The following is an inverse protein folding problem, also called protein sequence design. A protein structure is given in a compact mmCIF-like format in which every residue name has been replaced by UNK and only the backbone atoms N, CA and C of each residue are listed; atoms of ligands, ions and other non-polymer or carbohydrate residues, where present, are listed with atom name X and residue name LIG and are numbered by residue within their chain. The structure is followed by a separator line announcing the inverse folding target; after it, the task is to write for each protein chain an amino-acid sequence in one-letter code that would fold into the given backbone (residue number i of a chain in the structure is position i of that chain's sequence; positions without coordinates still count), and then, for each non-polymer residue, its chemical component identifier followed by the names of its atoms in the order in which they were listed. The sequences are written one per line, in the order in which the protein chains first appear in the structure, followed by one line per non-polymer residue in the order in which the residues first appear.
data_IF_625075721929
#
_entry.id   IF_625075721929
#
_cell.length_a   1.000
_cell.length_b   1.000
_cell.length_c   1.000
_cell.angle_alpha   90.00
_cell.angle_beta   90.00
_cell.angle_gamma   90.00
#
_symmetry.space_group_name_H-M   'P 1'
#
loop_
_entity.id
_entity.type
_entity.pdbx_description
1 polymer ?
#
# COMPACT_ATOMS: atom_id res chain seq x y z
N UNK A 1 8.66 26.67 16.55
CA UNK A 1 8.12 25.07 16.27
C UNK A 1 7.52 24.37 16.48
N UNK A 2 6.32 23.80 16.41
CA UNK A 2 5.28 23.03 16.90
C UNK A 2 5.61 21.69 17.67
N UNK A 3 5.39 21.31 18.43
CA UNK A 3 5.81 20.02 19.09
C UNK A 3 5.63 18.64 17.94
N UNK A 4 6.75 18.25 17.44
CA UNK A 4 6.42 16.88 16.59
C UNK A 4 5.94 15.94 17.45
N UNK A 5 5.23 14.70 16.31
CA UNK A 5 4.51 13.61 16.95
C UNK A 5 5.02 12.62 15.78
N UNK A 6 4.53 11.64 15.99
CA UNK A 6 4.64 10.22 15.16
C UNK A 6 3.05 10.12 15.03
N UNK A 7 2.79 9.51 13.54
CA UNK A 7 1.55 9.17 13.33
C UNK A 7 1.96 7.70 12.52
N UNK A 8 1.45 7.12 13.39
CA UNK A 8 1.62 5.29 12.62
C UNK A 8 0.53 5.07 11.32
N UNK A 9 0.89 4.65 10.34
CA UNK A 9 0.92 4.87 8.52
C UNK A 9 0.23 3.04 8.86
N UNK A 10 0.61 2.34 9.36
CA UNK A 10 0.82 0.90 9.36
C UNK A 10 -0.48 0.30 9.67
N UNK A 11 -0.98 -1.02 9.01
CA UNK A 11 -1.73 -2.01 9.24
C UNK A 11 -0.87 -2.57 10.37
N UNK A 12 -1.80 -3.51 11.41
CA UNK A 12 -1.18 -4.46 12.45
C UNK A 12 -0.94 -5.77 11.25
N UNK A 13 0.09 -6.22 11.55
CA UNK A 13 0.76 -7.77 10.80
C UNK A 13 0.09 -8.64 11.66
N UNK A 14 -0.51 -9.76 11.35
CA UNK A 14 -0.84 -10.81 12.03
C UNK A 14 -1.70 -11.55 11.02
N UNK A 15 -2.10 -12.44 11.84
CA UNK A 15 -3.67 -13.50 11.78
C UNK A 15 -4.65 -11.95 11.67
N UNK A 16 -5.32 -12.50 10.53
CA UNK A 16 -6.69 -11.67 10.75
C UNK A 16 -6.69 -10.47 9.68
N UNK A 17 -5.51 -10.98 9.38
CA UNK A 17 -5.33 -9.51 8.00
C UNK A 17 -5.90 -10.13 6.71
N UNK A 18 -6.17 -8.92 5.64
CA UNK A 18 -6.22 -9.15 3.63
C UNK A 18 -5.42 -9.85 3.43
N UNK A 19 -5.54 -11.32 2.97
CA UNK A 19 -4.30 -11.81 1.85
C UNK A 19 -4.43 -11.74 0.68
N UNK A 20 -3.63 -11.67 0.19
CA UNK A 20 -3.49 -11.26 -1.38
C UNK A 20 -4.08 -13.47 -1.90
N UNK A 21 -5.17 -12.80 -2.39
CA UNK A 21 -6.26 -14.26 -3.12
C UNK A 21 -5.32 -15.43 -3.40
N UNK A 22 -3.88 -15.78 -3.64
CA UNK A 22 -3.44 -16.60 -3.83
C UNK A 22 -2.11 -17.30 -2.34
N UNK A 23 -1.86 -16.36 -1.59
CA UNK A 23 -1.23 -16.30 -0.14
C UNK A 23 -1.80 -16.97 0.81
N UNK A 24 -1.22 -17.70 1.34
CA UNK A 24 -1.27 -18.81 2.66
C UNK A 24 -1.32 -17.59 3.60
N UNK A 25 -2.14 -17.88 4.51
CA UNK A 25 -2.10 -17.78 6.61
C UNK A 25 -0.82 -17.84 7.18
N UNK A 26 -0.88 -16.65 7.67
CA UNK A 26 0.18 -17.22 9.13
C UNK A 26 0.30 -18.06 9.48
N UNK A 27 1.47 -18.56 9.98
CA UNK A 27 1.70 -19.46 11.13
C UNK A 27 2.76 -18.93 11.80
N UNK A 28 1.60 -18.75 12.81
CA UNK A 28 2.30 -18.37 14.65
C UNK A 28 2.26 -19.25 15.37
N UNK A 29 3.42 -19.40 16.14
CA UNK A 29 4.18 -20.73 17.36
C UNK A 29 3.62 -20.01 18.66
N UNK A 30 2.94 -19.71 19.70
CA UNK A 30 3.48 -19.07 20.53
C UNK A 30 4.29 -20.50 21.29
N UNK A 31 5.28 -20.18 21.67
CA UNK A 31 6.35 -21.08 22.15
C UNK A 31 6.81 -21.42 23.60
N UNK A 32 6.39 -20.00 23.99
CA UNK A 32 6.46 -19.68 25.54
C UNK A 32 5.08 -18.53 25.62
N UNK A 33 4.74 -18.84 26.67
CA UNK A 33 3.23 -18.18 27.17
C UNK A 33 3.43 -17.87 28.89
N UNK A 34 2.33 -16.76 29.38
CA UNK A 34 2.47 -16.43 30.82
C UNK A 34 1.25 -17.41 30.73
N UNK A 35 0.89 -17.39 31.96
CA UNK A 35 1.46 -17.64 33.53
C UNK A 35 2.69 -19.05 33.39
N UNK A 36 2.59 -19.82 32.41
CA UNK A 36 3.55 -20.64 32.72
C UNK A 36 4.72 -20.83 32.37
N UNK A 37 5.24 -20.05 31.91
CA UNK A 37 6.59 -19.26 31.38
C UNK A 37 7.19 -18.71 31.97
N UNK A 38 6.41 -17.32 32.40
CA UNK A 38 6.90 -16.43 32.61
C UNK A 38 7.01 -15.27 31.73
N UNK A 39 6.98 -15.53 30.71
CA UNK A 39 7.28 -14.65 29.44
C UNK A 39 6.54 -14.85 28.18
N UNK A 40 6.48 -14.19 27.25
CA UNK A 40 6.07 -15.05 25.79
C UNK A 40 7.24 -15.06 24.56
N UNK A 41 6.85 -15.93 23.91
CA UNK A 41 8.06 -16.11 23.31
C UNK A 41 6.78 -16.37 21.51
N UNK A 42 6.87 -16.23 20.82
CA UNK A 42 6.20 -16.27 19.25
C UNK A 42 7.17 -16.60 18.42
N UNK A 43 6.81 -17.17 17.61
CA UNK A 43 7.60 -17.75 15.91
C UNK A 43 6.61 -17.74 14.88
N UNK A 44 7.39 -16.68 14.02
CA UNK A 44 6.97 -16.80 12.59
C UNK A 44 7.45 -17.44 12.03
N UNK A 45 7.20 -19.05 11.64
CA UNK A 45 7.12 -20.11 10.87
C UNK A 45 6.77 -19.70 9.07
N UNK A 46 6.06 -19.29 8.78
CA UNK A 46 5.40 -19.01 7.56
C UNK A 46 4.76 -17.62 7.56
N UNK A 47 5.13 -16.85 6.29
CA UNK A 47 4.69 -15.64 6.21
C UNK A 47 4.98 -15.27 4.56
N UNK A 48 4.29 -14.69 3.55
CA UNK A 48 4.30 -13.87 2.91
C UNK A 48 4.99 -12.31 3.05
N UNK A 49 5.89 -11.99 1.83
CA UNK A 49 6.53 -10.76 2.72
C UNK A 49 5.87 -9.50 1.73
N UNK A 50 4.99 -9.76 0.91
CA UNK A 50 3.62 -9.22 0.62
C UNK A 50 2.40 -9.04 1.36
N UNK A 51 2.42 -8.17 2.13
CA UNK A 51 1.28 -8.77 3.36
C UNK A 51 1.24 -7.72 4.12
N UNK A 52 -0.31 -6.82 4.86
CA UNK A 52 -0.14 -5.82 5.65
C UNK A 52 0.29 -4.76 4.46
N UNK A 53 0.76 -3.55 5.70
CA UNK A 53 1.76 -2.75 5.00
C UNK A 53 2.95 -3.17 4.59
N UNK A 54 3.27 -3.04 3.36
CA UNK A 54 4.61 -3.15 2.93
C UNK A 54 5.76 -2.54 2.16
N UNK A 55 6.59 -2.75 1.66
CA UNK A 55 7.20 -2.18 0.47
C UNK A 55 7.74 -3.30 -0.44
N UNK A 56 7.83 -2.85 -1.73
CA UNK A 56 7.98 -4.09 -2.96
C UNK A 56 9.42 -3.40 -3.34
N UNK A 57 10.08 -4.47 -3.63
CA UNK A 57 11.37 -3.90 -4.27
C UNK A 57 11.48 -4.25 -5.67
N UNK A 58 12.31 -3.34 -6.43
CA UNK A 58 12.58 -3.43 -7.79
C UNK A 58 12.60 -5.09 -8.55
N UNK A 59 13.48 -6.22 -8.01
CA UNK A 59 13.02 -7.75 -8.07
C UNK A 59 11.36 -8.08 -8.18
N UNK A 60 10.70 -7.15 -7.29
CA UNK A 60 9.56 -8.42 -7.58
C UNK A 60 8.75 -8.21 -9.02
N UNK A 61 9.04 -7.44 -9.47
CA UNK A 61 8.63 -7.38 -10.99
C UNK A 61 9.79 -7.09 -12.36
N UNK A 62 11.05 -6.51 -11.87
CA UNK A 62 11.98 -6.47 -12.62
C UNK A 62 13.11 -7.22 -12.54
N UNK A 63 12.87 -8.03 -13.48
CA UNK A 63 13.79 -9.11 -14.03
C UNK A 63 15.23 -8.19 -13.83
N UNK A 64 16.38 -9.11 -12.61
CA UNK A 64 17.34 -8.37 -12.16
C UNK A 64 17.29 -7.03 -12.08
N UNK A 65 15.90 -6.81 -11.33
CA UNK A 65 16.32 -5.18 -9.98
C UNK A 65 16.37 -5.92 -8.83
N UNK A 66 17.08 -4.60 -8.17
CA UNK A 66 17.58 -4.82 -7.11
C UNK A 66 16.72 -5.33 -5.51
N UNK A 67 17.48 -6.27 -5.22
CA UNK A 67 16.80 -7.05 -4.12
C UNK A 67 16.62 -5.70 -2.65
N UNK A 68 15.51 -6.01 -1.64
CA UNK A 68 15.59 -5.35 -0.81
C UNK A 68 16.43 -4.90 0.20
N UNK A 69 17.36 -6.02 0.34
CA UNK A 69 18.78 -5.76 1.00
C UNK A 69 19.65 -4.83 0.26
N UNK A 70 19.60 -4.93 -0.93
CA UNK A 70 20.90 -3.54 -2.22
C UNK A 70 20.20 -2.72 -1.54
N UNK A 71 19.07 -1.83 -1.44
CA UNK A 71 18.48 -0.62 -1.52
C UNK A 71 18.66 0.36 -0.97
N UNK A 72 19.05 1.50 -1.34
CA UNK A 72 19.66 2.74 0.14
C UNK A 72 18.14 3.08 0.91
N UNK A 73 19.03 3.54 2.18
CA UNK A 73 17.54 3.47 2.88
C UNK A 73 16.70 5.10 2.44
N UNK A 74 17.68 5.66 2.40
CA UNK A 74 17.71 7.28 1.35
C UNK A 74 16.24 6.71 0.78
N UNK A 75 16.01 6.08 0.13
CA UNK A 75 14.60 5.78 -1.13
C UNK A 75 13.10 5.30 0.12
N UNK A 76 13.59 5.15 1.34
CA UNK A 76 12.42 5.14 1.58
C UNK A 76 12.50 6.15 3.25
N UNK A 77 12.89 7.26 3.14
CA UNK A 77 13.03 8.52 3.98
C UNK A 77 13.28 9.50 3.20
N UNK A 78 12.11 10.78 3.29
CA UNK A 78 12.07 11.78 2.69
C UNK A 78 10.65 12.74 3.25
N UNK A 79 10.51 14.03 2.67
CA UNK A 79 9.49 14.64 2.62
C UNK A 79 8.54 13.96 1.89
N UNK A 80 6.98 13.86 2.70
CA UNK A 80 5.55 14.01 1.84
C UNK A 80 4.62 14.30 1.78
N UNK A 81 4.26 14.04 1.01
CA UNK A 81 2.37 14.65 0.89
C UNK A 81 1.55 13.59 1.17
N UNK A 82 0.37 13.79 1.87
CA UNK A 82 -0.66 12.58 1.87
C UNK A 82 -2.09 13.23 0.92
N UNK A 83 -2.46 12.78 0.24
CA UNK A 83 -3.25 13.27 -1.00
C UNK A 83 -4.64 12.60 -0.30
N UNK A 84 -5.71 13.22 -0.53
CA UNK A 84 -7.37 12.30 -0.48
C UNK A 84 -7.81 12.48 -1.55
N UNK A 85 -7.93 11.24 -1.69
CA UNK A 85 -8.15 11.05 -3.15
C UNK A 85 -9.61 9.76 -3.20
N UNK A 86 -10.87 9.97 -2.70
CA UNK A 86 -11.71 9.05 -2.28
C UNK A 86 -12.21 8.22 -3.81
N UNK A 87 -12.13 7.26 -3.74
CA UNK A 87 -12.62 6.36 -5.40
C UNK A 87 -13.56 5.05 -4.54
N UNK A 88 -14.44 4.92 -5.24
CA UNK A 88 -15.13 3.86 -5.60
C UNK A 88 -14.78 2.57 -6.06
N UNK A 89 -15.70 1.74 -6.31
CA UNK A 89 -15.85 0.34 -6.96
C UNK A 89 -15.15 0.55 -8.62
N UNK A 90 -13.64 0.03 -8.62
CA UNK A 90 -13.60 -0.18 -9.98
C UNK A 90 -13.18 1.28 -10.44
N UNK A 91 -13.09 2.42 -9.41
CA UNK A 91 -12.72 3.85 -10.28
C UNK A 91 -10.62 3.66 -10.24
N UNK A 92 -10.70 4.53 -11.23
CA UNK A 92 -9.06 4.93 -11.88
C UNK A 92 -8.70 5.98 -11.06
N UNK A 93 -7.69 6.18 -10.25
CA UNK A 93 -6.99 7.37 -10.04
C UNK A 93 -6.74 7.68 -11.39
N UNK A 94 -6.68 8.61 -11.27
CA UNK A 94 -6.57 9.67 -12.75
C UNK A 94 -5.27 10.93 -12.62
N UNK A 95 -4.60 11.09 -13.53
CA UNK A 95 -3.55 12.61 -13.78
C UNK A 95 -4.49 13.66 -13.12
N UNK A 96 -5.73 13.95 -13.34
CA UNK A 96 -6.79 15.17 -12.72
C UNK A 96 -6.35 14.93 -10.87
N UNK A 97 -7.07 13.74 -10.91
CA UNK A 97 -7.17 13.57 -9.37
C UNK A 97 -5.86 13.62 -8.64
N UNK A 98 -4.78 13.90 -8.87
CA UNK A 98 -3.33 13.76 -8.38
C UNK A 98 -3.34 15.06 -8.37
N UNK A 99 -3.46 15.92 -9.47
CA UNK A 99 -2.97 17.42 -9.42
C UNK A 99 -4.23 18.10 -8.54
N UNK A 100 -5.69 17.86 -8.51
CA UNK A 100 -6.80 18.56 -7.74
C UNK A 100 -6.09 18.47 -6.06
N UNK A 101 -6.31 17.14 -5.80
CA UNK A 101 -5.54 17.01 -4.63
C UNK A 101 -4.09 17.66 -4.35
N UNK A 102 -3.35 17.45 -5.24
CA UNK A 102 -2.21 18.22 -4.76
C UNK A 102 -2.19 19.96 -4.50
N UNK A 103 -2.92 20.38 -4.94
CA UNK A 103 -3.10 21.72 -5.19
C UNK A 103 -4.04 22.25 -3.49
N UNK A 104 -4.80 21.70 -3.22
CA UNK A 104 -5.38 21.01 -1.38
C UNK A 104 -4.20 20.92 -0.31
N UNK A 105 -2.75 20.93 -0.73
CA UNK A 105 -1.84 20.08 -0.13
C UNK A 105 -1.18 21.99 0.08
N UNK A 106 -0.90 22.12 1.01
CA UNK A 106 0.50 23.28 1.11
C UNK A 106 1.64 22.88 0.66
N UNK A 107 2.03 23.32 -0.41
CA UNK A 107 3.28 23.38 -1.16
C UNK A 107 3.12 22.34 -2.25
N UNK A 108 2.17 22.01 -2.28
CA UNK A 108 1.63 20.67 -3.33
C UNK A 108 2.92 19.56 -3.40
N UNK A 109 3.02 18.91 -4.39
CA UNK A 109 3.96 17.75 -4.86
C UNK A 109 5.17 18.00 -5.37
N UNK A 110 6.29 18.24 -4.71
CA UNK A 110 7.67 18.49 -5.21
C UNK A 110 8.22 17.58 -5.72
N UNK A 111 9.57 17.59 -6.81
CA UNK A 111 10.53 16.72 -6.94
C UNK A 111 11.37 15.89 -5.66
N UNK A 112 11.53 14.63 -5.71
CA UNK A 112 11.78 13.96 -4.82
C UNK A 112 10.77 13.61 -3.68
N UNK A 113 9.91 13.88 -3.30
CA UNK A 113 8.57 13.54 -2.52
C UNK A 113 7.95 12.08 -2.12
N UNK A 114 7.59 11.55 -1.10
CA UNK A 114 6.80 10.55 -1.06
C UNK A 114 5.71 11.03 -1.79
N UNK A 115 4.82 10.40 -2.32
CA UNK A 115 3.48 10.76 -2.14
C UNK A 115 2.52 9.62 -1.81
N UNK A 116 1.64 9.68 -0.48
CA UNK A 116 0.72 8.75 -0.26
C UNK A 116 -0.73 9.41 -0.88
N UNK A 117 -1.39 8.12 -0.91
CA UNK A 117 -2.50 8.62 -1.72
C UNK A 117 -3.29 7.40 -0.80
N UNK A 118 -4.91 8.79 -0.62
CA UNK A 118 -5.46 7.93 0.63
C UNK A 118 -7.18 8.13 -0.40
N UNK A 119 -7.12 6.47 -0.66
CA UNK A 119 -8.55 6.37 -1.89
C UNK A 119 -10.01 6.27 -0.58
N UNK A 120 -9.62 5.88 0.84
CA UNK A 120 -10.98 5.63 1.56
C UNK A 120 -10.57 4.04 1.88
N UNK A 121 -9.67 3.39 1.10
CA UNK A 121 -9.97 1.72 1.10
C UNK A 121 -9.16 1.46 3.03
N UNK A 122 -8.31 1.69 3.04
CA UNK A 122 -7.92 1.78 4.47
C UNK A 122 -8.90 1.34 5.39
N UNK A 123 -10.44 2.14 5.41
CA UNK A 123 -11.82 1.97 5.94
C UNK A 123 -12.10 0.36 5.89
N UNK A 124 -12.03 -0.21 4.92
CA UNK A 124 -12.46 -1.13 4.89
C UNK A 124 -11.28 -2.06 5.02
N UNK A 125 -10.14 -2.25 5.91
CA UNK A 125 -9.15 -3.04 6.54
C UNK A 125 -10.04 -4.37 6.50
N UNK A 126 -9.97 -5.83 6.81
CA UNK A 126 -10.79 -6.63 7.04
C UNK A 126 -10.34 -8.09 6.73
N UNK A 127 -11.00 -8.82 7.11
CA UNK A 127 -10.78 -10.64 6.62
C UNK A 127 -11.81 -10.47 5.54
N UNK A 128 -11.85 -10.41 4.73
CA UNK A 128 -12.94 -10.48 3.36
C UNK A 128 -12.27 -9.97 2.42
N UNK A 129 -12.70 -10.67 0.82
CA UNK A 129 -12.42 -10.54 -0.65
C UNK A 129 -12.77 -9.08 -1.04
N UNK A 130 -13.88 -8.65 -0.34
CA UNK A 130 -14.38 -7.12 -1.06
C UNK A 130 -13.24 -6.11 -0.97
N UNK A 131 -11.96 -6.53 0.12
CA UNK A 131 -11.09 -5.60 -0.28
C UNK A 131 -10.55 -5.58 -1.06
N UNK A 132 -10.05 -6.31 -1.79
CA UNK A 132 -9.61 -6.93 -2.94
C UNK A 132 -10.11 -7.06 -4.26
N UNK A 133 -11.33 -7.31 -4.09
CA UNK A 133 -12.26 -7.79 -5.42
C UNK A 133 -12.92 -5.97 -5.93
N UNK A 134 -13.08 -5.60 -5.07
CA UNK A 134 -13.31 -4.15 -5.36
C UNK A 134 -12.69 -2.61 -5.24
N UNK A 135 -11.43 -2.97 -4.87
CA UNK A 135 -10.30 -2.07 -4.86
C UNK A 135 -10.31 -1.46 -6.21
N UNK A 136 -10.47 -0.06 -5.85
CA UNK A 136 -9.54 1.26 -6.75
C UNK A 136 -8.40 0.76 -7.01
N UNK A 137 -7.68 1.45 -8.08
CA UNK A 137 -6.94 1.55 -8.67
C UNK A 137 -5.91 2.67 -9.76
N UNK A 138 -4.52 2.37 -9.61
CA UNK A 138 -3.95 3.37 -10.43
C UNK A 138 -4.01 3.20 -11.74
N UNK A 139 -4.22 5.15 -12.39
CA UNK A 139 -3.88 4.76 -13.56
C UNK A 139 -2.49 4.54 -14.80
N UNK A 140 -2.42 4.03 -15.74
CA UNK A 140 -1.34 3.78 -16.43
C UNK A 140 -0.38 5.32 -16.28
N UNK A 141 -1.46 6.39 -16.86
CA UNK A 141 -1.54 7.86 -16.95
C UNK A 141 -0.84 8.22 -15.88
N UNK A 142 -1.00 8.04 -14.57
CA UNK A 142 -1.04 8.60 -13.17
C UNK A 142 0.38 7.92 -13.05
N UNK A 143 0.45 6.65 -12.97
CA UNK A 143 2.22 6.01 -12.59
C UNK A 143 2.64 6.99 -13.97
N UNK A 144 2.79 7.24 -14.56
CA UNK A 144 3.41 8.03 -15.66
C UNK A 144 3.52 9.33 -15.67
N UNK A 145 2.95 10.06 -14.79
CA UNK A 145 2.95 11.29 -14.89
C UNK A 145 3.55 11.47 -12.85
N UNK A 146 3.74 10.50 -12.37
CA UNK A 146 4.19 10.53 -10.64
C UNK A 146 5.25 10.48 -11.02
N UNK A 147 5.96 9.43 -12.45
CA UNK A 147 7.53 9.05 -12.25
C UNK A 147 8.46 9.88 -12.79
N UNK A 148 7.51 10.55 -13.98
CA UNK A 148 7.93 11.47 -15.53
C UNK A 148 8.23 12.86 -15.23
N UNK A 149 6.82 13.19 -14.42
CA UNK A 149 6.08 14.54 -14.82
C UNK A 149 7.21 15.52 -13.60
N UNK A 150 6.06 14.64 -12.37
CA UNK A 150 5.94 15.11 -11.14
C UNK A 150 7.93 14.31 -9.99
N UNK A 151 8.37 13.13 -10.68
CA UNK A 151 10.04 13.05 -10.47
C UNK A 151 9.85 12.54 -8.75
N UNK A 152 8.46 11.52 -8.32
CA UNK A 152 8.30 11.60 -7.20
C UNK A 152 9.94 10.47 -6.93
N UNK A 153 9.85 10.58 -5.59
CA UNK A 153 10.62 9.07 -4.80
C UNK A 153 10.08 8.25 -4.41
N UNK A 154 9.12 8.01 -4.30
CA UNK A 154 7.80 6.57 -4.22
C UNK A 154 6.32 7.15 -3.64
N UNK A 155 5.88 6.34 -3.71
CA UNK A 155 4.67 6.21 -3.56
C UNK A 155 3.64 5.11 -3.00
N UNK A 156 2.65 5.48 -2.02
CA UNK A 156 2.56 5.22 -0.96
C UNK A 156 0.73 4.88 -1.23
N UNK A 157 0.28 3.63 -1.27
CA UNK A 157 -1.51 3.63 -1.25
C UNK A 157 -1.57 3.00 -0.26
N UNK A 158 -2.75 3.31 0.07
CA UNK A 158 -4.37 2.29 1.06
C UNK A 158 -4.93 1.36 0.25
N UNK A 159 -3.83 0.77 -0.73
CA UNK A 159 -4.90 0.13 -1.43
C UNK A 159 -3.83 -1.39 -1.51
N UNK A 160 -4.45 -2.47 -1.84
CA UNK A 160 -3.68 -3.50 -1.54
C UNK A 160 -2.81 -4.34 -2.55
N UNK A 161 -2.23 -3.44 -3.79
CA UNK A 161 -1.71 -3.15 -5.22
C UNK A 161 -1.18 -1.88 -5.29
N UNK A 162 -0.23 -2.24 -6.11
CA UNK A 162 0.31 -0.46 -6.92
C UNK A 162 -0.66 -0.25 -7.95
N UNK A 163 -0.99 -1.83 -8.45
CA UNK A 163 -2.04 -1.99 -9.61
C UNK A 163 -3.32 -1.81 -9.12
N UNK A 164 -4.09 -1.38 -10.22
CA UNK A 164 -5.70 -1.54 -10.17
C UNK A 164 -5.93 -3.23 -10.15
N UNK A 165 -6.53 -3.50 -9.33
CA UNK A 165 -6.92 -4.79 -9.32
C UNK A 165 -7.26 -6.04 -10.89
N UNK A 166 -8.02 -5.30 -11.72
CA UNK A 166 -8.55 -5.76 -13.04
C UNK A 166 -6.97 -5.79 -14.05
N UNK A 167 -5.84 -5.00 -13.42
CA UNK A 167 -4.26 -5.08 -14.00
C UNK A 167 -3.79 -6.61 -13.23
N UNK A 168 -4.29 -7.40 -12.58
CA UNK A 168 -3.94 -8.53 -11.81
C UNK A 168 -4.32 -9.90 -12.23
N UNK A 169 -3.35 -10.84 -11.72
CA UNK A 169 -4.22 -12.26 -11.25
C UNK A 169 -5.64 -12.45 -10.47
N UNK A 170 -5.65 -11.51 -9.54
CA UNK A 170 -7.14 -11.92 -9.30
C UNK A 170 -8.34 -11.57 -9.77
N UNK A 171 -8.13 -10.67 -11.40
CA UNK A 171 -8.76 -11.13 -12.41
C UNK A 171 -8.29 -11.98 -13.07
N UNK A 172 -7.73 -11.23 -14.56
CA UNK A 172 -8.03 -12.44 -15.65
C UNK A 172 -6.12 -12.80 -16.19
N UNK A 173 -5.34 -11.96 -15.29
CA UNK A 173 -3.45 -11.55 -16.10
C UNK A 173 -3.41 -13.58 -15.28
N UNK A 174 -1.75 -13.74 -15.68
CA UNK A 174 -1.32 -14.54 -15.50
C UNK A 174 -1.84 -16.13 -15.33
N UNK A 175 -1.71 -16.78 -14.33
CA UNK A 175 -2.56 -17.78 -13.83
C UNK A 175 -3.95 -17.34 -13.39
N UNK A 176 -4.54 -16.46 -13.11
CA UNK A 176 -5.76 -15.87 -13.02
C UNK A 176 -7.11 -16.27 -13.35
N UNK A 177 -8.12 -16.46 -13.43
CA UNK A 177 -8.78 -15.67 -12.17
C UNK A 177 -8.29 -16.18 -10.53
N UNK A 178 -7.81 -15.44 -9.90
CA UNK A 178 -8.31 -16.17 -8.81
C UNK A 178 -9.34 -15.77 -7.79
N UNK A 179 -10.25 -14.44 -8.10
CA UNK A 179 -11.19 -14.02 -8.02
C UNK A 179 -12.08 -13.83 -8.99
N UNK A 180 -12.95 -15.41 -9.39
CA UNK A 180 -13.28 -15.05 -10.26
C UNK A 180 -14.87 -14.71 -10.52
N UNK A 181 -15.23 -14.11 -9.34
CA UNK A 181 -16.44 -12.95 -9.34
C UNK A 181 -16.45 -11.97 -10.05
N UNK A 182 -14.69 -11.20 -10.29
CA UNK A 182 -14.13 -9.88 -10.38
C UNK A 182 -14.88 -10.25 -12.02
N UNK A 183 -14.49 -11.06 -12.94
CA UNK A 183 -14.37 -11.46 -13.80
C UNK A 183 -16.24 -11.20 -14.52
N UNK A 184 -16.70 -11.91 -13.62
CA UNK A 184 -18.04 -12.02 -13.93
C UNK A 184 -19.02 -10.98 -13.82
N UNK A 185 -18.86 -10.19 -12.53
CA UNK A 185 -19.57 -9.03 -12.05
C UNK A 185 -19.50 -8.22 -12.92
N UNK A 186 -18.01 -7.83 -13.85
CA UNK A 186 -17.50 -6.87 -14.49
C UNK A 186 -18.18 -7.33 -15.99
N UNK A 187 -18.17 -8.57 -16.53
CA UNK A 187 -18.74 -8.96 -17.36
C UNK A 187 -20.73 -8.46 -17.32
N UNK A 188 -21.27 -8.59 -16.34
CA UNK A 188 -22.28 -8.24 -16.20
C UNK A 188 -22.63 -6.59 -16.40
N UNK A 189 -21.78 -6.24 -15.13
CA UNK A 189 -21.64 -4.72 -15.56
C UNK A 189 -21.90 -4.17 -16.81
N UNK A 190 -20.16 -4.61 -17.59
CA UNK A 190 -19.87 -3.82 -18.85
C UNK A 190 -20.13 -4.23 -19.82
N UNK A 191 -20.95 -5.40 -20.03
CA UNK A 191 -20.58 -5.95 -21.47
C UNK A 191 -19.46 -7.30 -22.06
N UNK A 192 -18.42 -6.93 -21.46
CA UNK A 192 -17.29 -7.36 -22.27
C UNK A 192 -16.26 -7.87 -21.05
N UNK A 193 -15.29 -8.40 -21.56
CA UNK A 193 -13.92 -9.41 -20.71
C UNK A 193 -13.23 -7.85 -20.09
N UNK A 194 -12.54 -8.05 -18.51
CA UNK A 194 -11.99 -7.39 -18.32
C UNK A 194 -10.56 -7.21 -19.19
N UNK A 195 -10.05 -7.66 -19.41
CA UNK A 195 -9.05 -8.03 -20.78
C UNK A 195 -9.04 -7.01 -21.67
N UNK A 196 -10.28 -6.62 -22.00
CA UNK A 196 -10.43 -5.98 -23.48
C UNK A 196 -10.25 -4.30 -22.69
N UNK A 197 -10.55 -3.89 -21.30
CA UNK A 197 -10.32 -2.46 -20.91
C UNK A 197 -9.28 -2.67 -20.35
N UNK A 198 -8.42 -3.62 -19.80
CA UNK A 198 -7.04 -4.17 -18.90
C UNK A 198 -6.24 -4.65 -19.02
N UNK A 199 -5.83 -4.76 -20.52
CA UNK A 199 -5.19 -5.75 -21.17
C UNK A 199 -3.31 -5.48 -20.85
N UNK A 200 -2.63 -5.07 -19.78
CA UNK A 200 -1.65 -4.92 -19.02
C UNK A 200 -1.62 -5.92 -18.22
N UNK A 201 -0.45 -6.67 -17.53
CA UNK A 201 -0.04 -7.21 -16.85
C UNK A 201 0.07 -6.38 -15.86
N UNK A 202 0.18 -5.94 -14.53
CA UNK A 202 0.49 -5.19 -13.51
C UNK A 202 1.49 -3.92 -13.88
N UNK A 203 1.13 -3.19 -14.70
CA UNK A 203 2.42 -1.81 -15.42
C UNK A 203 2.14 -0.83 -14.51
N UNK A 204 1.50 -0.81 -13.65
CA UNK A 204 1.59 0.35 -12.40
C UNK A 204 3.12 0.00 -11.61
N UNK A 205 2.94 -1.29 -11.01
CA UNK A 205 4.44 -1.55 -10.66
C UNK A 205 5.35 -1.38 -11.74
N UNK A 206 5.68 -2.22 -12.58
CA UNK A 206 6.60 -1.88 -14.08
C UNK A 206 6.89 -1.02 -14.15
N UNK A 207 6.12 0.48 -14.21
CA UNK A 207 6.42 1.66 -14.26
C UNK A 207 7.14 2.09 -12.71
N UNK A 208 6.91 2.02 -11.68
CA UNK A 208 6.65 2.88 -10.65
C UNK A 208 8.59 1.95 -10.22
N UNK A 209 8.41 0.60 -10.16
CA UNK A 209 9.77 -0.35 -9.91
C UNK A 209 11.18 -0.54 -10.60
N UNK A 210 10.37 -0.36 -12.12
CA UNK A 210 11.45 -0.12 -13.39
C UNK A 210 11.95 1.29 -12.99
N UNK A 211 11.34 2.81 -12.49
CA UNK A 211 12.13 3.65 -12.32
C UNK A 211 12.77 4.14 -11.02
N UNK A 212 12.92 3.42 -10.65
CA UNK A 212 13.21 3.53 -8.77
C UNK A 212 12.40 4.23 -8.19
N UNK A 213 11.50 4.42 -8.62
CA UNK A 213 10.28 4.57 -7.80
C UNK A 213 9.93 3.73 -6.76
N UNK A 214 9.55 3.98 -5.15
CA UNK A 214 9.68 2.99 -4.30
C UNK A 214 7.87 2.90 -4.16
N UNK A 215 7.67 1.54 -3.66
CA UNK A 215 6.06 1.45 -3.67
C UNK A 215 5.51 1.03 -2.56
N UNK A 216 4.85 1.02 -1.48
CA UNK A 216 4.15 0.91 -0.42
C UNK A 216 2.64 0.29 -0.68
N UNK A 217 2.24 -0.63 -0.36
CA UNK A 217 0.93 -1.17 -0.53
C UNK A 217 0.37 -1.08 0.99
N UNK A 218 -0.97 -1.11 1.21
CA UNK A 218 -1.82 -0.89 2.16
C UNK A 218 -1.21 -0.01 3.24
N UNK A 219 -0.97 1.21 2.78
CA UNK A 219 -1.18 2.32 3.91
C UNK A 219 -2.41 2.22 4.73
N UNK A 220 -2.69 2.32 5.81
CA UNK A 220 -3.53 2.65 7.02
C UNK A 220 -3.22 2.97 8.42
N UNK A 221 -3.43 2.41 9.70
CA UNK A 221 -3.03 3.02 10.68
C UNK A 221 -4.01 4.42 10.89
N UNK A 222 -3.57 5.27 11.31
CA UNK A 222 -3.82 6.69 11.73
C UNK A 222 -3.68 7.36 10.22
N UNK A 223 -3.60 7.28 9.35
CA UNK A 223 -3.39 8.08 7.93
C UNK A 223 -4.39 8.93 7.53
N UNK A 224 -5.33 8.92 8.09
CA UNK A 224 -7.22 10.01 8.12
C UNK A 224 -6.03 11.03 8.72
N UNK A 225 -5.03 11.42 9.83
CA UNK A 225 -4.91 12.56 10.56
C UNK A 225 -4.31 13.21 9.86
N UNK A 226 -3.56 12.46 8.64
CA UNK A 226 -2.58 13.43 8.26
C UNK A 226 -2.93 13.36 6.83
N UNK A 227 -4.32 13.14 5.98
CA UNK A 227 -4.48 13.92 4.61
C UNK A 227 -4.40 14.72 4.82
N UNK A 228 -4.37 15.45 3.18
CA UNK A 228 -4.12 16.81 2.89
C UNK A 228 -2.99 17.14 3.69
N UNK A 229 -1.89 16.93 4.40
CA UNK A 229 -0.84 17.03 5.12
C UNK A 229 0.26 17.02 4.70
N UNK A 230 1.40 17.75 4.56
CA UNK A 230 2.85 17.54 4.12
C UNK A 230 3.32 17.52 5.42
N UNK A 231 4.73 15.99 5.31
CA UNK A 231 5.38 16.17 6.49
C UNK A 231 6.48 15.43 6.55
N UNK A 232 7.21 14.79 7.19
CA UNK A 232 8.87 13.75 6.82
C UNK A 232 7.99 12.40 7.05
N UNK A 233 8.61 11.48 6.23
CA UNK A 233 7.99 10.28 6.17
C UNK A 233 9.19 9.08 6.32
N UNK A 234 9.00 7.82 7.23
CA UNK A 234 9.80 6.89 6.93
C UNK A 234 8.99 5.72 6.50
N UNK A 235 9.85 4.66 6.56
CA UNK A 235 9.52 3.25 6.11
C UNK A 235 10.36 2.42 5.53
N UNK A 236 11.05 2.41 6.87
CA UNK A 236 12.10 1.46 6.65
C UNK A 236 11.88 0.21 6.26
N UNK A 237 12.47 -0.62 5.37
CA UNK A 237 12.39 -1.71 4.93
C UNK A 237 13.54 -2.73 5.98
N UNK A 238 13.05 -4.14 6.55
CA UNK A 238 13.80 -5.25 6.93
C UNK A 238 15.03 -5.28 6.10
N UNK A 239 16.18 -6.00 6.42
CA UNK A 239 17.37 -5.80 5.60
C UNK A 239 17.09 -6.99 5.16
N UNK A 240 16.21 -7.98 4.18
CA UNK A 240 16.02 -9.52 3.64
C UNK A 240 16.93 -9.74 2.85
N UNK A 241 17.62 -11.04 3.00
CA UNK A 241 19.04 -11.06 2.22
C UNK A 241 17.93 -11.40 0.90
N UNK A 242 18.41 -11.23 -0.43
CA UNK A 242 17.40 -11.61 -1.54
C UNK A 242 15.87 -11.75 -1.38
N UNK A 243 15.65 -10.24 -0.47
CA UNK A 243 14.01 -10.32 -0.82
C UNK A 243 13.50 -9.40 -1.55
N UNK A 244 11.97 -9.52 -2.07
CA UNK A 244 11.72 -9.35 -3.22
C UNK A 244 11.05 -7.79 -2.99
N UNK A 245 10.02 -7.72 -0.98
CA UNK A 245 9.59 -7.31 -0.68
C UNK A 245 9.82 -7.25 0.62
N UNK A 246 9.26 -6.27 1.54
CA UNK A 246 9.15 -6.25 3.25
C UNK A 246 8.37 -5.56 3.63
N UNK A 247 7.97 -6.43 4.96
CA UNK A 247 6.97 -5.69 5.61
C UNK A 247 7.60 -4.29 6.49
N UNK A 248 6.93 -3.21 6.61
CA UNK A 248 7.48 -1.65 6.85
C UNK A 248 6.54 -1.30 7.82
N UNK A 249 7.31 -0.13 8.92
CA UNK A 249 6.48 0.39 9.45
C UNK A 249 6.30 1.74 9.26
N UNK A 250 5.36 2.18 8.06
CA UNK A 250 5.01 2.97 7.52
C UNK A 250 4.85 4.19 9.18
N UNK A 251 5.90 5.54 8.97
CA UNK A 251 5.46 6.73 10.22
C UNK A 251 5.76 8.27 9.29
N UNK A 252 4.36 8.98 9.75
CA UNK A 252 4.69 10.16 9.30
C UNK A 252 4.72 11.07 10.65
N UNK A 253 6.07 12.05 10.67
CA UNK A 253 6.38 12.87 11.20
C UNK A 253 5.78 14.36 11.00
N UNK A 254 5.16 14.80 12.04
CA UNK A 254 4.32 15.81 11.51
C UNK A 254 3.95 16.64 12.92
N UNK A 255 3.99 18.31 12.93
CA UNK A 255 3.82 19.32 13.73
C UNK A 255 2.18 18.65 14.51
N UNK A 256 2.24 18.55 15.53
CA UNK A 256 0.63 18.14 16.38
C UNK A 256 -0.59 19.08 15.95
N UNK A 257 -0.15 20.61 15.91
CA UNK A 257 -0.85 21.62 15.11
C UNK A 257 -1.38 21.49 13.42
N UNK A 258 -0.86 20.67 12.87
CA UNK A 258 -1.18 20.27 11.36
C UNK A 258 -1.89 18.47 11.43
N UNK A 259 -2.05 18.44 12.47
CA UNK A 259 -2.72 17.13 12.74
C UNK A 259 -4.57 17.38 12.07
N UNK A 260 -5.24 16.43 11.74
CA UNK A 260 -6.72 16.35 11.67
C UNK A 260 -7.25 15.57 12.91
N UNK A 261 -7.44 16.91 14.02
CA UNK A 261 -8.01 16.62 15.07
C UNK A 261 -9.11 15.78 15.41
N UNK A 262 -10.15 16.22 14.57
CA UNK A 262 -11.65 15.20 14.53
C UNK A 262 -11.39 13.72 14.28
N UNK A 263 -10.24 13.70 13.59
CA UNK A 263 -10.12 11.73 13.66
C UNK A 263 -9.99 11.09 14.90
N UNK A 264 -10.67 10.00 15.09
CA UNK A 264 -10.28 8.79 16.38
C UNK A 264 -9.47 8.32 15.81
N UNK A 265 -8.40 7.76 16.63
CA UNK A 265 -7.19 6.69 16.80
C UNK A 265 -8.04 5.60 15.70
N UNK A 266 -7.31 5.25 15.17
CA UNK A 266 -7.61 3.51 14.63
C UNK A 266 -7.71 2.53 15.63
N UNK A 267 -8.69 2.01 15.75
CA UNK A 267 -9.19 0.92 16.48
C UNK A 267 -9.24 -0.01 15.68
N UNK A 268 -8.25 -1.06 16.02
CA UNK A 268 -8.55 -2.47 15.34
C UNK A 268 -8.93 -3.70 15.72
N UNK A 269 -9.68 -4.25 15.21
CA UNK A 269 -10.35 -5.50 16.06
C UNK A 269 -9.57 -6.00 16.15
N UNK A 270 -9.08 -7.44 16.48
CA UNK A 270 -8.44 -8.63 16.64
C UNK A 270 -9.37 -9.49 17.29
N UNK A 271 -9.36 -10.86 16.65
CA UNK A 271 -10.27 -11.77 16.94
C UNK A 271 -9.14 -12.53 18.37
N UNK A 272 -9.59 -12.91 19.51
CA UNK A 272 -9.35 -13.74 20.53
C UNK A 272 -8.69 -14.57 20.30
N UNK A 273 -7.38 -14.84 20.98
CA UNK A 273 -6.73 -15.74 20.36
C UNK A 273 -6.88 -16.82 21.73
#
# INVERSE_FOLDING_TARGET
MGKQVLVDLSHPFGRGNPLWPSNGDFHIDRVQHMPMHYRLLQTFNDFHMHNSTHADSPSHVIPEGAFTHELPLENYYGPAVCLDIPKSHWELITVEDIDEAAKKVEGGIQEGDWVIICTGMNKRWGENDDYFAYSPGCSIEAANHLVFDLKVKGVGFDLQALDHILYTYAAQHGPGPYVPRIVEEYKAQFGHEPLEDYPEWEPVHNILLGNNVMGIENIGGDVEKVKGQRFMFCAFPLRWYMGDGTIVRAVAFIDEDKLNKDVPDRVYKYGVY
#
